data_IF_142752077304
#
_entry.id   IF_142752077304
#
_cell.length_a   1.000
_cell.length_b   1.000
_cell.length_c   1.000
_cell.angle_alpha   90.00
_cell.angle_beta   90.00
_cell.angle_gamma   90.00
#
_symmetry.space_group_name_H-M   'P 1'
#
loop_
_entity.id
_entity.type
_entity.pdbx_description
1 polymer ?
#
# COMPACT_ATOMS: atom_id res chain seq x y z
N UNK A 1 -16.67 7.65 4.43
CA UNK A 1 -14.96 8.37 4.19
C UNK A 1 -14.79 7.66 2.46
N UNK A 2 -14.81 6.30 2.23
CA UNK A 2 -14.56 5.85 1.06
C UNK A 2 -15.54 5.96 0.01
N UNK A 3 -16.58 6.34 0.29
CA UNK A 3 -17.60 7.31 -0.78
C UNK A 3 -17.78 8.84 -0.98
N UNK A 4 -16.64 9.51 -0.11
CA UNK A 4 -16.15 10.82 0.03
C UNK A 4 -15.16 10.94 -1.17
N UNK A 5 -14.47 9.84 -1.41
CA UNK A 5 -13.17 9.93 -1.94
C UNK A 5 -13.32 9.50 -3.62
N UNK A 6 -14.34 8.80 -3.51
CA UNK A 6 -14.66 7.93 -5.15
C UNK A 6 -14.31 9.14 -6.08
N UNK A 7 -14.85 10.08 -6.26
CA UNK A 7 -14.40 11.29 -6.91
C UNK A 7 -13.09 11.02 -7.36
N UNK A 8 -12.21 11.36 -6.14
CA UNK A 8 -10.44 11.16 -6.28
C UNK A 8 -9.95 10.18 -7.41
N UNK A 9 -10.58 9.19 -6.88
CA UNK A 9 -10.31 8.10 -7.39
C UNK A 9 -10.40 7.69 -9.00
N UNK A 10 -11.58 8.23 -9.26
CA UNK A 10 -12.23 8.28 -10.74
C UNK A 10 -11.56 9.20 -11.30
N UNK A 11 -11.31 10.30 -11.28
CA UNK A 11 -10.67 11.17 -12.10
C UNK A 11 -8.90 10.77 -11.95
N UNK A 12 -8.41 10.32 -11.05
CA UNK A 12 -6.82 10.03 -11.01
C UNK A 12 -7.13 8.02 -12.03
N UNK A 13 -8.21 7.96 -11.90
CA UNK A 13 -8.45 6.75 -13.28
C UNK A 13 -7.92 7.09 -14.53
N UNK A 14 -9.26 8.07 -14.81
CA UNK A 14 -8.97 8.74 -15.83
C UNK A 14 -8.01 9.10 -16.17
N UNK A 15 -7.41 9.98 -15.73
CA UNK A 15 -5.85 10.65 -16.09
C UNK A 15 -4.61 9.37 -16.07
N UNK A 16 -4.84 8.17 -15.27
CA UNK A 16 -3.92 7.36 -15.80
C UNK A 16 -4.78 6.42 -17.08
N UNK A 17 -5.57 5.95 -17.34
CA UNK A 17 -6.27 5.57 -18.62
C UNK A 17 -6.08 6.50 -19.59
N UNK A 18 -6.00 7.50 -19.84
CA UNK A 18 -5.57 8.68 -20.89
C UNK A 18 -4.15 8.55 -21.11
N UNK A 19 -2.71 8.87 -19.63
CA UNK A 19 -1.39 8.57 -19.89
C UNK A 19 -1.34 7.45 -20.53
N UNK A 20 -1.60 6.26 -20.57
CA UNK A 20 -1.48 5.11 -21.30
C UNK A 20 -1.68 4.92 -22.76
N UNK A 21 -3.14 5.42 -22.63
CA UNK A 21 -3.37 5.76 -23.70
C UNK A 21 -2.58 6.54 -24.84
N UNK A 22 -2.26 7.73 -24.56
CA UNK A 22 -1.22 8.72 -24.90
C UNK A 22 -0.02 8.02 -25.29
N UNK A 23 0.70 6.63 -24.69
CA UNK A 23 1.76 6.06 -25.54
C UNK A 23 1.78 4.62 -26.26
N UNK A 24 0.37 4.54 -26.74
CA UNK A 24 -0.39 3.22 -27.67
C UNK A 24 0.98 3.08 -28.25
N UNK A 25 1.28 2.22 -28.37
CA UNK A 25 2.56 1.12 -29.13
C UNK A 25 3.79 1.21 -28.96
N UNK A 26 4.34 2.26 -27.04
CA UNK A 26 5.07 2.25 -27.00
C UNK A 26 5.15 1.17 -25.54
N UNK A 27 6.05 1.16 -25.25
CA UNK A 27 6.54 0.30 -24.16
C UNK A 27 6.06 0.96 -22.89
N UNK A 28 5.20 1.03 -21.97
CA UNK A 28 4.66 1.52 -20.61
C UNK A 28 5.73 1.41 -19.54
N UNK A 29 6.15 2.24 -18.66
CA UNK A 29 6.81 1.40 -17.68
C UNK A 29 5.45 1.71 -16.49
N UNK A 30 4.60 0.67 -16.09
CA UNK A 30 3.82 -0.02 -15.48
C UNK A 30 3.96 0.24 -14.17
N UNK A 31 4.78 -0.16 -13.52
CA UNK A 31 5.36 0.09 -12.17
C UNK A 31 5.21 1.68 -11.89
N UNK A 32 6.03 2.59 -12.45
CA UNK A 32 6.24 3.72 -11.95
C UNK A 32 5.04 4.46 -12.38
N UNK A 33 3.88 3.89 -13.16
CA UNK A 33 2.55 4.34 -13.45
C UNK A 33 1.44 4.25 -12.44
N UNK A 34 1.43 3.20 -12.28
CA UNK A 34 0.51 2.70 -10.94
C UNK A 34 1.05 2.69 -9.46
N UNK A 35 2.25 2.98 -9.62
CA UNK A 35 2.81 3.89 -7.78
C UNK A 35 2.44 5.31 -7.98
N UNK A 36 2.55 6.12 -9.07
CA UNK A 36 2.05 7.28 -9.10
C UNK A 36 0.88 7.74 -8.62
N UNK A 37 0.07 7.22 -9.76
CA UNK A 37 -1.27 6.47 -9.39
C UNK A 37 -2.22 6.52 -7.95
N UNK A 38 -1.20 5.40 -7.17
CA UNK A 38 -1.89 5.08 -5.65
C UNK A 38 -1.26 6.43 -5.17
N UNK A 39 -0.39 6.72 -5.27
CA UNK A 39 0.39 8.31 -4.31
C UNK A 39 -0.59 9.16 -4.64
N UNK A 40 -1.17 9.76 -5.89
CA UNK A 40 -1.92 10.70 -5.81
C UNK A 40 -3.10 10.48 -5.15
N UNK A 41 -3.91 9.42 -5.39
CA UNK A 41 -5.05 9.11 -4.46
C UNK A 41 -5.06 9.42 -2.82
N UNK A 42 -3.88 8.82 -2.59
CA UNK A 42 -3.45 8.82 -1.45
C UNK A 42 -3.24 10.70 -0.49
N UNK A 43 -2.50 11.14 -1.63
CA UNK A 43 -1.99 12.82 -1.10
C UNK A 43 -3.37 13.67 -1.04
N UNK A 44 -4.16 13.32 -2.45
CA UNK A 44 -5.43 13.84 -2.10
C UNK A 44 -6.48 13.43 -1.61
N UNK A 45 -6.45 12.49 -1.28
CA UNK A 45 -7.43 12.41 0.11
C UNK A 45 -7.25 12.61 1.35
N UNK A 46 -5.89 12.84 1.36
CA UNK A 46 -4.91 12.67 2.69
C UNK A 46 -4.55 14.50 3.02
N UNK A 47 -4.93 15.07 1.78
CA UNK A 47 -3.93 16.32 1.85
C UNK A 47 -5.01 17.47 1.19
N UNK A 48 -5.67 17.24 0.52
CA UNK A 48 -6.64 17.87 -0.66
C UNK A 48 -5.69 18.22 -1.86
N UNK A 49 -4.57 17.53 -1.69
CA UNK A 49 -3.65 17.88 -3.23
C UNK A 49 -2.68 17.50 -3.60
N UNK A 50 -2.10 16.92 -4.46
CA UNK A 50 -0.46 16.46 -4.57
C UNK A 50 0.36 17.85 -4.28
N UNK A 51 1.50 16.74 -3.43
CA UNK A 51 2.54 17.84 -2.77
C UNK A 51 3.18 18.22 -3.92
N UNK A 52 3.51 19.57 -3.77
CA UNK A 52 4.06 20.37 -4.20
C UNK A 52 5.75 19.77 -5.05
N UNK A 53 6.43 19.06 -3.80
CA UNK A 53 8.03 18.38 -4.27
C UNK A 53 7.46 17.35 -4.53
N UNK A 54 6.91 16.84 -5.28
CA UNK A 54 6.66 14.88 -5.24
C UNK A 54 7.82 14.12 -5.76
N UNK A 55 8.90 14.53 -6.43
CA UNK A 55 9.61 13.91 -6.51
C UNK A 55 10.87 13.51 -4.97
N UNK A 56 11.20 14.80 -4.66
CA UNK A 56 12.23 14.64 -3.59
C UNK A 56 11.13 13.67 -2.63
N UNK A 57 10.10 14.26 -2.17
CA UNK A 57 9.33 13.52 -1.02
C UNK A 57 8.90 12.12 -1.35
N UNK A 58 8.90 11.51 -2.70
CA UNK A 58 8.63 10.11 -3.07
C UNK A 58 10.33 9.41 -2.85
N UNK A 59 11.31 10.17 -3.00
CA UNK A 59 12.73 9.49 -2.59
C UNK A 59 12.90 9.33 -1.49
N UNK A 60 12.85 10.24 -0.74
CA UNK A 60 12.77 10.23 0.80
C UNK A 60 11.50 9.19 1.35
N UNK A 61 10.55 8.96 1.00
CA UNK A 61 9.57 8.02 1.28
C UNK A 61 10.22 6.41 1.08
N UNK A 62 10.59 6.43 -0.13
CA UNK A 62 11.25 4.83 -0.47
C UNK A 62 12.60 5.01 0.39
N UNK A 63 13.32 5.71 0.39
CA UNK A 63 14.34 5.77 1.35
C UNK A 63 13.74 5.17 3.09
N UNK A 64 13.29 5.44 3.83
CA UNK A 64 12.16 5.39 4.78
C UNK A 64 11.87 4.12 4.67
N UNK A 65 11.31 3.53 3.60
CA UNK A 65 10.59 2.33 3.49
C UNK A 65 12.07 1.27 3.33
N UNK A 66 12.96 1.63 2.82
CA UNK A 66 14.08 0.88 2.99
C UNK A 66 14.92 0.36 4.18
N UNK A 67 14.79 1.85 4.61
CA UNK A 67 15.26 1.45 6.05
C UNK A 67 14.35 0.97 7.28
N UNK A 68 12.94 1.06 6.84
CA UNK A 68 12.19 0.42 7.81
C UNK A 68 11.54 -1.36 7.57
N UNK A 69 12.41 -1.30 6.25
CA UNK A 69 12.89 -2.68 5.82
C UNK A 69 13.85 -3.34 6.66
N UNK A 70 14.95 -3.02 6.47
CA UNK A 70 15.74 -3.49 6.99
C UNK A 70 15.93 -3.96 8.30
N UNK A 71 16.46 -5.43 8.62
CA UNK A 71 16.83 -5.92 10.05
C UNK A 71 18.13 -5.33 10.12
N UNK A 72 18.45 -4.45 10.81
CA UNK A 72 19.81 -3.88 11.54
C UNK A 72 20.29 -4.64 12.53
N UNK A 73 21.79 -5.04 12.42
CA UNK A 73 22.40 -5.97 13.24
C UNK A 73 22.04 -5.27 14.44
N UNK A 74 21.59 -4.26 14.86
CA UNK A 74 20.88 -3.97 16.05
C UNK A 74 19.45 -4.52 16.74
N UNK A 75 19.10 -5.02 16.24
CA UNK A 75 17.12 -5.43 15.85
C UNK A 75 17.79 -6.85 16.45
N UNK A 76 18.66 -7.60 15.80
CA UNK A 76 19.57 -8.72 16.44
C UNK A 76 20.34 -8.97 16.97
N UNK A 77 21.28 -8.05 17.81
CA UNK A 77 22.08 -7.68 18.81
C UNK A 77 22.04 -6.72 19.51
N UNK A 78 21.54 -6.36 20.38
CA UNK A 78 21.10 -4.87 20.74
C UNK A 78 21.77 -4.63 21.82
N UNK A 79 22.71 -5.66 22.11
CA UNK A 79 23.79 -5.25 23.45
C UNK A 79 25.43 -4.67 22.41
N UNK A 80 25.08 -5.07 20.85
CA UNK A 80 26.31 -4.47 20.24
C UNK A 80 26.02 -2.65 19.81
N UNK A 81 26.17 -2.08 20.29
CA UNK A 81 25.53 -0.88 20.65
C UNK A 81 26.69 -0.39 19.72
N UNK A 82 28.33 -0.58 19.38
CA UNK A 82 29.24 -0.19 18.63
C UNK A 82 29.36 0.06 17.38
N UNK A 83 28.06 -1.31 17.11
CA UNK A 83 28.33 -1.89 15.32
C UNK A 83 27.03 -0.86 14.36
N UNK A 84 26.07 -0.29 15.38
CA UNK A 84 25.25 0.92 15.25
C UNK A 84 25.87 2.16 14.56
N UNK A 85 27.09 2.56 15.37
CA UNK A 85 27.17 3.65 14.86
C UNK A 85 28.55 3.70 13.66
N UNK A 86 28.96 3.24 13.29
CA UNK A 86 29.79 2.31 12.42
C UNK A 86 29.32 2.61 10.97
N UNK A 87 27.98 2.20 10.44
CA UNK A 87 27.48 1.73 9.67
C UNK A 87 26.94 3.24 8.83
N UNK A 88 26.71 4.38 9.69
CA UNK A 88 26.12 5.48 10.04
C UNK A 88 24.65 5.14 9.47
N UNK A 89 23.91 4.13 9.52
CA UNK A 89 22.78 3.63 9.13
C UNK A 89 21.22 4.39 10.02
N UNK A 90 22.20 4.56 11.25
CA UNK A 90 21.04 5.59 12.35
C UNK A 90 21.05 7.17 11.62
N UNK A 91 21.90 7.77 11.30
CA UNK A 91 22.31 9.24 11.03
C UNK A 91 21.45 8.98 9.65
N UNK A 92 21.31 7.67 8.85
CA UNK A 92 20.46 7.81 7.33
C UNK A 92 18.96 7.73 7.61
N UNK A 93 18.97 7.22 8.83
CA UNK A 93 16.79 6.97 9.18
C UNK A 93 16.39 8.47 10.36
N UNK A 94 17.58 9.07 11.23
CA UNK A 94 17.09 10.84 11.94
C UNK A 94 17.08 11.56 10.54
N UNK A 95 18.14 11.43 9.30
CA UNK A 95 17.62 12.57 8.71
C UNK A 95 16.82 12.49 7.74
N UNK A 96 15.93 11.32 7.27
CA UNK A 96 14.70 10.92 6.43
C UNK A 96 13.58 10.84 7.17
N UNK A 97 14.29 10.90 8.36
CA UNK A 97 12.91 11.05 9.12
C UNK A 97 12.72 12.75 9.75
N UNK A 98 13.68 13.30 9.50
CA UNK A 98 13.95 15.30 9.76
C UNK A 98 13.15 15.21 8.35
N UNK A 99 13.19 15.00 7.20
CA UNK A 99 13.16 15.40 5.51
C UNK A 99 11.40 15.19 5.85
N UNK A 100 11.00 13.81 6.23
CA UNK A 100 9.29 13.79 6.47
C UNK A 100 8.58 14.60 7.50
N UNK A 101 9.03 14.71 8.72
CA UNK A 101 8.52 15.43 9.27
C UNK A 101 8.29 16.73 9.56
N UNK A 102 9.29 17.47 8.34
CA UNK A 102 9.58 18.89 7.81
C UNK A 102 8.30 18.49 6.87
N UNK A 103 7.96 18.24 6.14
CA UNK A 103 6.98 17.89 5.05
C UNK A 103 5.20 17.71 6.29
N UNK A 104 5.83 16.88 6.99
CA UNK A 104 4.31 16.82 7.43
C UNK A 104 4.24 17.94 8.12
N UNK A 105 5.30 18.87 8.93
CA UNK A 105 4.45 19.75 9.59
C UNK A 105 4.18 20.87 8.41
N UNK A 106 5.01 21.13 7.36
CA UNK A 106 4.39 22.27 6.47
C UNK A 106 2.86 21.83 6.22
N UNK A 107 2.34 20.71 5.87
CA UNK A 107 1.27 20.33 5.59
C UNK A 107 0.27 20.41 6.79
N UNK A 108 0.53 20.32 8.22
CA UNK A 108 -0.11 20.25 8.80
C UNK A 108 -0.94 21.92 9.33
N UNK A 109 1.04 22.61 9.32
CA UNK A 109 0.38 24.06 9.40
C UNK A 109 -0.47 25.02 8.42
N UNK A 110 -0.51 24.51 7.15
CA UNK A 110 -1.05 24.55 6.36
C UNK A 110 -2.53 24.67 6.64
N UNK A 111 -2.86 23.66 7.09
CA UNK A 111 -4.57 23.03 7.21
C UNK A 111 -4.48 24.05 8.61
N UNK A 112 -4.01 23.97 9.60
CA UNK A 112 -4.48 25.22 10.16
C UNK A 112 -4.35 26.85 10.25
N UNK A 113 -3.54 27.38 9.28
CA UNK A 113 -3.73 28.56 8.92
C UNK A 113 -4.74 28.29 8.07
N UNK A 114 -5.43 27.70 7.40
CA UNK A 114 -6.69 27.86 6.27
C UNK A 114 -8.13 27.51 7.13
N UNK A 115 -7.95 26.28 8.02
CA UNK A 115 -8.99 26.93 9.58
C UNK A 115 -9.33 28.36 9.87
N UNK A 116 -7.70 28.67 10.58
CA UNK A 116 -8.00 30.03 11.24
C UNK A 116 -8.82 31.22 10.13
N UNK A 117 -8.54 30.76 9.27
CA UNK A 117 -8.86 31.80 8.04
C UNK A 117 -10.45 31.51 7.47
N UNK A 118 -10.51 30.60 7.98
CA UNK A 118 -12.64 30.24 8.04
C UNK A 118 -12.78 29.19 6.96
N UNK A 119 -11.82 28.59 6.50
CA UNK A 119 -12.02 27.49 5.51
C UNK A 119 -13.02 26.66 6.14
N UNK A 120 -13.60 26.22 5.08
CA UNK A 120 -14.28 24.85 5.66
C UNK A 120 -14.05 23.15 5.23
N UNK A 121 -12.93 23.32 5.09
CA UNK A 121 -12.03 22.05 4.08
C UNK A 121 -11.02 22.60 3.67
N UNK A 122 -9.82 21.82 3.47
CA UNK A 122 -9.20 21.73 2.39
C UNK A 122 -8.98 20.87 1.34
N UNK A 123 -10.16 19.77 1.29
CA UNK A 123 -10.52 18.77 0.38
C UNK A 123 -10.76 19.82 -0.97
N UNK A 124 -9.80 18.94 -2.06
CA UNK A 124 -9.95 19.42 -3.46
C UNK A 124 -11.72 19.84 -4.26
N UNK A 125 -12.67 19.75 -3.38
CA UNK A 125 -14.20 19.57 -3.10
C UNK A 125 -14.54 20.43 -2.54
N UNK A 126 -13.97 21.22 -2.07
CA UNK A 126 -14.12 21.91 -0.44
C UNK A 126 -15.12 21.14 0.54
N UNK A 127 -14.48 19.67 0.24
CA UNK A 127 -14.91 18.62 1.66
C UNK A 127 -13.40 18.80 2.91
N UNK A 128 -13.68 18.10 3.91
CA UNK A 128 -13.42 17.85 4.65
C UNK A 128 -11.91 16.72 4.31
N UNK A 129 -10.47 16.73 4.07
CA UNK A 129 -9.57 15.77 3.75
C UNK A 129 -9.41 15.28 5.14
N UNK A 130 -8.10 14.50 5.38
CA UNK A 130 -8.01 13.30 6.12
C UNK A 130 -7.34 14.29 7.71
N UNK A 131 -6.72 14.93 7.65
CA UNK A 131 -5.76 16.15 7.73
C UNK A 131 -7.09 16.73 8.53
N UNK A 132 -7.77 17.52 8.03
CA UNK A 132 -9.25 18.35 9.06
C UNK A 132 -9.79 17.52 9.64
N UNK A 133 -9.79 16.71 9.21
CA UNK A 133 -10.84 15.79 10.07
C UNK A 133 -10.15 14.87 11.48
N UNK A 134 -8.69 15.38 11.38
CA UNK A 134 -8.22 14.65 12.87
C UNK A 134 -7.58 15.73 13.63
N UNK A 135 -7.71 17.17 12.45
CA UNK A 135 -7.67 18.70 13.64
C UNK A 135 -8.95 18.85 14.42
N UNK A 136 -10.13 18.12 13.57
CA UNK A 136 -11.62 18.46 14.24
C UNK A 136 -11.66 17.68 15.17
N UNK A 137 -10.74 15.92 15.34
CA UNK A 137 -10.98 15.61 16.30
C UNK A 137 -9.91 15.71 17.72
N UNK A 138 -9.11 16.30 17.33
CA UNK A 138 -7.75 16.93 18.14
C UNK A 138 -8.57 17.94 18.87
N UNK A 139 -9.78 18.39 18.41
CA UNK A 139 -10.37 19.33 19.27
C UNK A 139 -11.54 19.03 20.32
N UNK A 140 -11.76 17.47 20.28
CA UNK A 140 -12.72 16.89 21.27
C UNK A 140 -12.37 17.07 22.43
N UNK A 141 -12.67 17.52 23.49
CA UNK A 141 -12.56 17.87 24.81
C UNK A 141 -12.43 16.60 25.41
N UNK A 142 -13.58 15.38 24.86
CA UNK A 142 -14.26 14.59 25.84
C UNK A 142 -13.29 13.07 25.34
N UNK A 143 -12.47 13.42 24.78
CA UNK A 143 -11.64 12.25 23.96
C UNK A 143 -10.72 11.47 25.63
N UNK A 144 -10.49 10.55 25.73
CA UNK A 144 -9.91 9.59 26.98
C UNK A 144 -8.75 9.83 27.33
N UNK A 145 -7.59 10.25 25.96
CA UNK A 145 -6.44 10.28 25.33
C UNK A 145 -6.67 11.31 24.16
N UNK A 146 -5.66 12.92 24.78
CA UNK A 146 -6.18 13.81 23.85
C UNK A 146 -4.79 13.50 22.69
N UNK A 147 -4.93 14.35 21.41
CA UNK A 147 -4.18 13.76 20.07
C UNK A 147 -3.21 15.14 20.08
N UNK A 148 -2.11 14.82 19.92
CA UNK A 148 -1.06 15.86 19.49
C UNK A 148 -0.91 16.55 18.37
N UNK A 149 -0.14 17.19 17.97
CA UNK A 149 0.00 17.44 16.56
C UNK A 149 0.82 16.48 15.87
N UNK A 150 1.92 15.38 16.83
CA UNK A 150 3.26 14.75 16.76
C UNK A 150 2.13 12.94 16.22
N UNK A 151 0.82 12.95 17.33
CA UNK A 151 -0.32 11.63 17.11
C UNK A 151 -0.63 12.00 15.64
N UNK A 152 -1.44 13.59 15.27
CA UNK A 152 -1.73 13.47 13.79
C UNK A 152 -0.48 13.24 12.66
N UNK A 153 0.71 13.55 12.97
CA UNK A 153 1.86 13.23 11.65
C UNK A 153 1.96 11.50 12.02
N UNK A 154 1.95 11.49 12.43
CA UNK A 154 2.20 10.10 12.40
C UNK A 154 1.20 9.11 12.29
N UNK A 155 -0.19 9.34 12.36
CA UNK A 155 -0.78 8.62 11.84
C UNK A 155 -1.59 8.39 9.82
N UNK A 156 -0.64 10.47 9.69
CA UNK A 156 -0.84 10.82 8.40
C UNK A 156 0.18 9.96 7.48
N UNK A 157 1.13 9.76 8.36
CA UNK A 157 2.46 9.07 8.15
C UNK A 157 2.37 7.40 7.79
N UNK A 158 1.67 7.18 8.45
CA UNK A 158 1.28 5.44 8.69
C UNK A 158 0.01 5.55 7.55
N UNK A 159 -0.75 6.16 7.39
CA UNK A 159 -1.88 6.06 6.22
C UNK A 159 -0.85 6.01 4.59
N UNK A 160 0.15 7.07 4.48
CA UNK A 160 0.87 7.34 3.33
C UNK A 160 1.96 5.77 2.86
N UNK A 161 2.49 5.78 4.08
CA UNK A 161 3.37 4.76 3.73
C UNK A 161 2.16 3.56 3.34
N UNK A 162 1.26 2.69 4.36
CA UNK A 162 0.52 1.66 4.15
C UNK A 162 -0.14 1.54 2.97
N UNK A 163 -0.71 2.93 2.11
CA UNK A 163 -1.55 2.90 1.47
C UNK A 163 -1.25 2.96 -0.09
N UNK A 164 0.42 4.05 -0.51
CA UNK A 164 0.47 4.10 -1.34
C UNK A 164 1.29 2.47 -2.47
N UNK A 165 2.62 2.19 -0.85
CA UNK A 165 3.11 0.97 -1.71
C UNK A 165 2.34 -0.90 -1.57
N UNK A 166 1.75 -0.70 -0.93
CA UNK A 166 0.91 -1.89 -1.15
C UNK A 166 0.02 -1.84 -2.23
N UNK A 167 -0.87 -1.12 -2.11
CA UNK A 167 -1.80 -1.17 -3.53
C UNK A 167 -1.42 -1.24 -4.88
N UNK A 168 -0.23 -0.36 -4.83
CA UNK A 168 0.70 -0.21 -6.47
C UNK A 168 1.57 -1.81 -6.86
N UNK A 169 2.00 -2.31 -5.29
CA UNK A 169 2.60 -3.64 -5.34
C UNK A 169 1.53 -4.60 -6.16
N UNK A 170 0.43 -4.77 -5.42
CA UNK A 170 -0.69 -5.56 -5.33
C UNK A 170 -1.22 -5.29 -6.96
N UNK A 171 -1.19 -4.27 -7.71
CA UNK A 171 -1.43 -4.38 -8.88
C UNK A 171 -0.72 -4.67 -9.51
N UNK A 172 0.89 -4.05 -9.36
CA UNK A 172 1.70 -4.76 -10.09
C UNK A 172 2.11 -6.56 -10.11
N UNK A 173 1.32 -6.93 -9.43
CA UNK A 173 1.74 -8.73 -9.39
C UNK A 173 0.66 -8.55 -9.59
N UNK A 174 -0.42 -8.30 -9.48
CA UNK A 174 -1.75 -9.10 -10.49
C UNK A 174 -2.10 -8.87 -12.00
N UNK A 175 -1.34 -7.60 -12.46
CA UNK A 175 -0.99 -7.62 -13.73
C UNK A 175 0.13 -8.80 -14.17
N UNK A 176 1.11 -8.56 -13.16
CA UNK A 176 1.97 -9.95 -13.71
C UNK A 176 1.91 -11.26 -14.20
N UNK A 177 0.84 -11.89 -12.98
CA UNK A 177 0.57 -13.17 -12.73
C UNK A 177 -0.84 -13.26 -13.99
N UNK A 178 -1.71 -11.78 -14.35
CA UNK A 178 -2.59 -12.09 -15.31
C UNK A 178 -1.43 -12.24 -17.09
N UNK A 179 -0.37 -11.62 -17.03
CA UNK A 179 -0.09 -11.79 -17.95
C UNK A 179 0.69 -13.07 -18.71
N UNK A 180 1.47 -13.75 -17.46
CA UNK A 180 2.14 -15.42 -17.40
C UNK A 180 1.07 -15.87 -17.76
N UNK A 181 -0.28 -16.10 -17.14
CA UNK A 181 -1.26 -16.91 -16.89
C UNK A 181 -2.46 -16.05 -17.64
N UNK A 182 -2.67 -16.06 -18.84
CA UNK A 182 -3.59 -15.58 -19.38
C UNK A 182 -4.94 -16.01 -19.16
N UNK A 183 -5.04 -17.28 -18.35
CA UNK A 183 -6.61 -17.55 -18.11
C UNK A 183 -6.72 -17.37 -16.72
N UNK A 184 -5.82 -16.34 -15.60
CA UNK A 184 -6.12 -16.66 -13.93
C UNK A 184 -5.38 -15.45 -13.59
N UNK A 185 -6.01 -15.12 -12.16
CA UNK A 185 -5.78 -13.56 -11.69
C UNK A 185 -6.07 -13.71 -10.14
N UNK A 186 -5.56 -13.16 -9.31
CA UNK A 186 -4.96 -12.61 -8.20
C UNK A 186 -4.06 -13.62 -7.20
N UNK A 187 -2.75 -13.04 -6.80
CA UNK A 187 -1.93 -13.36 -5.30
C UNK A 187 -1.59 -11.79 -4.41
N UNK A 188 -2.48 -11.85 -3.40
CA UNK A 188 -2.06 -10.55 -2.56
C UNK A 188 -1.27 -11.66 -1.41
N UNK A 189 -0.32 -11.18 -1.30
CA UNK A 189 0.60 -11.18 0.07
C UNK A 189 0.59 -10.28 1.50
N UNK A 190 0.27 -10.33 2.46
CA UNK A 190 0.34 -9.58 3.75
C UNK A 190 1.32 -10.65 5.01
N UNK A 191 2.13 -10.32 5.76
CA UNK A 191 2.73 -10.26 7.39
C UNK A 191 2.18 -9.40 7.99
N UNK A 192 1.46 -9.91 9.39
CA UNK A 192 0.73 -9.73 10.34
C UNK A 192 2.07 -9.43 11.90
N UNK A 193 2.28 -8.22 12.26
CA UNK A 193 3.50 -8.31 13.43
C UNK A 193 2.02 -7.92 14.76
N UNK A 194 2.31 -8.42 15.25
CA UNK A 194 1.46 -8.63 16.64
C UNK A 194 2.37 -8.34 17.86
N UNK A 195 1.92 -8.02 18.98
CA UNK A 195 2.50 -7.81 20.21
C UNK A 195 1.47 -8.76 21.57
N UNK A 196 2.34 -9.38 22.16
CA UNK A 196 1.43 -10.18 23.37
C UNK A 196 0.71 -9.46 24.59
N UNK A 197 -0.08 -8.74 24.75
CA UNK A 197 -0.49 -7.78 25.68
C UNK A 197 -0.53 -8.46 27.35
N UNK A 198 -0.65 -9.73 27.22
CA UNK A 198 -0.97 -10.66 28.92
C UNK A 198 0.23 -12.24 28.27
N UNK A 199 0.41 -12.14 29.78
CA UNK A 199 0.98 -14.08 29.50
C UNK A 199 -0.53 -14.92 28.59
N UNK A 200 -0.19 -15.54 27.85
CA UNK A 200 -0.78 -16.67 26.81
C UNK A 200 -0.51 -17.82 26.85
N UNK A 201 -1.07 -18.94 27.04
CA UNK A 201 -0.88 -20.34 26.59
C UNK A 201 -1.52 -20.45 25.08
N UNK A 202 -0.75 -21.01 24.35
CA UNK A 202 -1.13 -21.90 22.56
C UNK A 202 -0.49 -23.14 22.48
N UNK A 203 -1.08 -24.10 22.60
CA UNK A 203 -0.92 -25.60 22.63
C UNK A 203 0.12 -25.97 23.27
N UNK A 204 -0.11 -25.51 24.48
CA UNK A 204 0.86 -25.88 25.71
C UNK A 204 2.06 -25.20 25.94
N UNK A 205 2.16 -24.27 24.71
CA UNK A 205 3.36 -23.08 25.11
C UNK A 205 3.03 -22.28 25.68
N UNK A 206 3.94 -21.62 26.92
CA UNK A 206 3.81 -19.96 27.47
C UNK A 206 4.11 -19.34 26.50
N UNK A 207 3.07 -17.95 26.13
CA UNK A 207 3.73 -17.02 25.49
C UNK A 207 4.08 -16.01 26.61
N UNK A 208 5.24 -15.46 26.66
CA UNK A 208 5.46 -14.83 27.99
C UNK A 208 4.89 -12.46 27.35
N UNK A 209 4.18 -12.32 28.67
CA UNK A 209 4.03 -11.13 28.42
C UNK A 209 5.24 -10.01 27.56
N UNK A 210 4.85 -9.38 26.28
CA UNK A 210 5.45 -8.32 25.67
C UNK A 210 6.34 -9.57 24.40
N UNK A 211 6.19 -10.80 24.27
CA UNK A 211 6.66 -11.40 23.40
C UNK A 211 6.20 -10.80 21.75
N UNK A 212 6.85 -10.73 20.70
CA UNK A 212 6.75 -10.67 19.81
C UNK A 212 6.28 -12.21 18.86
N UNK A 213 5.29 -11.81 18.18
CA UNK A 213 4.51 -12.91 17.81
C UNK A 213 4.52 -12.41 16.57
N UNK A 214 5.01 -13.38 15.45
CA UNK A 214 5.22 -13.37 13.83
C UNK A 214 4.43 -14.28 13.41
N UNK A 215 2.89 -13.53 12.51
CA UNK A 215 2.25 -14.86 11.91
C UNK A 215 2.63 -14.77 10.47
N UNK A 216 3.04 -16.00 10.07
CA UNK A 216 3.59 -16.34 8.47
C UNK A 216 2.45 -16.75 7.65
N UNK A 217 1.60 -15.26 7.30
CA UNK A 217 0.45 -15.17 6.15
C UNK A 217 0.96 -15.97 4.84
N UNK A 218 2.13 -16.29 4.64
CA UNK A 218 2.93 -16.78 3.40
C UNK A 218 2.61 -17.89 3.04
N UNK A 219 2.71 -18.74 4.16
CA UNK A 219 2.80 -20.23 4.77
C UNK A 219 1.24 -20.68 4.78
N UNK A 220 0.91 -19.94 5.38
CA UNK A 220 -1.10 -19.71 5.86
C UNK A 220 -1.31 -19.99 4.33
N UNK A 221 -1.50 -19.13 3.61
CA UNK A 221 -1.67 -19.32 2.20
C UNK A 221 -1.42 -20.08 0.99
N UNK A 222 -0.51 -21.30 1.68
CA UNK A 222 0.15 -22.21 1.00
C UNK A 222 0.08 -23.53 1.41
N UNK A 223 -0.51 -23.44 2.96
CA UNK A 223 -0.81 -24.26 3.49
C UNK A 223 -1.51 -25.74 2.72
N UNK A 224 -0.74 -26.88 2.56
CA UNK A 224 -1.84 -27.58 1.39
C UNK A 224 -2.64 -28.54 2.59
N UNK A 225 -2.94 -28.28 3.96
CA UNK A 225 -4.03 -28.87 4.41
C UNK A 225 -5.33 -28.02 4.69
N UNK A 226 -4.98 -26.73 4.23
CA UNK A 226 -5.94 -26.13 3.94
C UNK A 226 -6.31 -25.55 2.23
N UNK A 227 -5.76 -25.71 1.31
CA UNK A 227 -5.55 -25.64 -0.13
C UNK A 227 -5.56 -26.57 -0.80
N UNK A 228 -5.86 -26.57 -1.82
CA UNK A 228 -5.57 -27.54 -2.86
C UNK A 228 -4.39 -27.19 -3.68
N UNK A 229 -3.63 -27.60 -4.03
CA UNK A 229 -2.73 -27.12 -5.45
C UNK A 229 -2.57 -25.57 -4.83
N UNK A 230 -1.26 -25.09 -3.58
CA UNK A 230 -0.86 -24.05 -3.02
C UNK A 230 -0.39 -23.27 -3.68
N UNK A 231 0.88 -23.66 -4.63
CA UNK A 231 1.99 -23.26 -5.10
C UNK A 231 1.32 -22.49 -6.49
N UNK A 232 0.56 -23.04 -7.39
CA UNK A 232 -0.80 -22.42 -8.13
C UNK A 232 -1.39 -21.57 -8.41
N UNK A 233 -1.82 -20.33 -9.06
CA UNK A 233 -2.32 -19.94 -9.31
C UNK A 233 -3.99 -19.97 -9.85
N UNK A 234 -4.90 -20.10 -8.79
CA UNK A 234 -5.94 -20.58 -9.47
C UNK A 234 -7.19 -19.98 -8.57
N UNK A 235 -7.23 -19.06 -9.23
CA UNK A 235 -8.47 -17.86 -9.00
C UNK A 235 -9.58 -18.78 -8.48
N UNK A 236 -10.15 -19.70 -9.40
CA UNK A 236 -11.40 -20.39 -9.23
C UNK A 236 -11.64 -20.93 -7.93
N UNK A 237 -10.57 -21.42 -6.87
CA UNK A 237 -10.98 -21.70 -5.85
C UNK A 237 -11.51 -20.84 -4.95
N UNK A 238 -11.83 -19.62 -5.16
CA UNK A 238 -12.37 -18.65 -4.25
C UNK A 238 -14.26 -18.59 -5.08
N UNK A 239 -14.58 -19.64 -6.33
CA UNK A 239 -15.95 -19.29 -6.62
C UNK A 239 -16.57 -20.40 -5.81
N UNK A 240 -17.88 -19.95 -5.17
CA UNK A 240 -18.82 -20.75 -4.23
C UNK A 240 -17.80 -21.24 -2.90
N UNK A 241 -16.50 -20.95 -2.52
CA UNK A 241 -16.68 -20.48 -1.90
C UNK A 241 -16.77 -19.79 -0.78
N UNK A 242 -17.12 -19.74 0.98
CA UNK A 242 -17.32 -18.97 2.13
C UNK A 242 -15.81 -18.08 2.33
N UNK A 243 -14.77 -18.40 1.92
CA UNK A 243 -13.60 -17.98 2.19
C UNK A 243 -13.28 -16.29 1.94
N UNK A 244 -13.36 -15.56 2.39
CA UNK A 244 -12.97 -13.99 2.34
C UNK A 244 -11.98 -13.13 3.32
N UNK A 245 -11.56 -12.13 2.70
CA UNK A 245 -10.39 -11.48 3.06
C UNK A 245 -10.50 -10.56 4.24
N UNK A 246 -11.83 -10.75 5.00
CA UNK A 246 -12.34 -9.87 5.86
C UNK A 246 -11.42 -10.52 7.49
N UNK A 247 -10.71 -10.94 7.38
CA UNK A 247 -9.84 -12.07 8.58
C UNK A 247 -10.95 -12.68 9.69
N UNK A 248 -11.77 -13.66 8.78
CA UNK A 248 -12.24 -14.57 9.46
C UNK A 248 -12.03 -15.48 9.39
N UNK A 249 -11.59 -15.68 7.98
CA UNK A 249 -10.90 -17.14 7.43
C UNK A 249 -8.96 -17.21 8.28
N UNK A 250 -9.19 -17.67 8.89
CA UNK A 250 -7.58 -17.77 9.23
C UNK A 250 -6.59 -18.52 8.13
N UNK A 251 -7.22 -19.18 7.44
CA UNK A 251 -6.12 -19.58 6.48
C UNK A 251 -6.30 -18.76 5.57
N UNK A 252 -6.88 -17.74 5.25
CA UNK A 252 -6.52 -16.43 4.45
C UNK A 252 -6.85 -14.76 4.87
N UNK A 253 -5.58 -14.47 5.34
CA UNK A 253 -5.68 -13.22 6.18
C UNK A 253 -4.65 -11.99 5.35
N UNK A 254 -5.00 -11.67 3.72
CA UNK A 254 -4.34 -10.29 3.37
C UNK A 254 -3.95 -9.40 4.08
N UNK A 255 -5.14 -9.05 5.09
CA UNK A 255 -5.29 -7.61 5.63
C UNK A 255 -4.87 -8.29 7.50
N UNK A 256 -4.24 -9.18 7.87
CA UNK A 256 -4.70 -9.60 8.78
C UNK A 256 -6.15 -9.83 10.00
N UNK A 257 -6.08 -9.87 11.10
CA UNK A 257 -7.72 -10.74 11.71
C UNK A 257 -6.94 -9.67 13.27
N UNK A 258 -8.51 -9.86 13.44
CA UNK A 258 -9.13 -9.68 14.73
C UNK A 258 -8.58 -8.05 15.42
N UNK A 259 -8.48 -7.64 16.23
CA UNK A 259 -8.13 -5.88 16.58
C UNK A 259 -7.31 -5.53 16.03
N UNK A 260 -6.14 -5.73 15.07
CA UNK A 260 -5.16 -5.29 14.49
C UNK A 260 -5.18 -5.38 12.75
N UNK A 261 -6.69 -5.99 12.68
CA UNK A 261 -6.96 -5.87 11.32
C UNK A 261 -6.56 -4.50 10.76
N UNK A 262 -6.29 -4.71 8.85
CA UNK A 262 -5.76 -3.10 8.17
C UNK A 262 -6.68 -2.36 8.49
N UNK A 263 -6.30 -0.90 8.96
CA UNK A 263 -7.49 0.23 8.84
C UNK A 263 -7.80 0.36 7.32
N UNK A 264 -6.70 0.51 6.47
CA UNK A 264 -7.09 0.58 5.10
C UNK A 264 -7.77 -0.49 4.41
N UNK A 265 -8.14 -1.84 5.06
CA UNK A 265 -8.52 -2.69 4.46
C UNK A 265 -9.52 -2.46 3.27
N UNK A 266 -10.92 -1.89 3.50
CA UNK A 266 -11.56 -1.11 2.44
C UNK A 266 -11.39 -0.29 1.63
N UNK A 267 -10.35 0.83 1.72
CA UNK A 267 -9.58 1.65 1.08
C UNK A 267 -8.68 0.98 0.17
N UNK A 268 -7.39 -0.08 0.02
CA UNK A 268 -7.03 -1.40 -0.24
C UNK A 268 -7.52 -1.27 -1.37
N UNK A 269 -8.63 -2.23 -0.81
CA UNK A 269 -9.36 -3.35 -2.19
C UNK A 269 -9.96 -2.13 -2.73
N UNK A 270 -10.80 -1.27 -2.82
CA UNK A 270 -11.29 0.05 -3.60
C UNK A 270 -10.22 0.03 -4.71
N UNK A 271 -8.66 0.62 -4.17
CA UNK A 271 -7.81 1.10 -4.77
C UNK A 271 -7.30 0.21 -5.98
N UNK A 272 -7.16 -1.14 -5.78
CA UNK A 272 -6.65 -2.09 -5.94
C UNK A 272 -7.58 -2.85 -7.67
N UNK A 273 -9.09 -2.94 -6.92
CA UNK A 273 -10.26 -3.94 -7.53
C UNK A 273 -10.83 -3.03 -8.84
N UNK A 274 -11.05 -1.99 -8.49
CA UNK A 274 -11.53 -0.75 -9.51
C UNK A 274 -10.12 -0.22 -10.46
N UNK A 275 -9.32 0.28 -10.42
CA UNK A 275 -7.97 0.20 -11.31
C UNK A 275 -7.68 -0.85 -12.04
N UNK A 276 -7.53 -1.95 -11.70
CA UNK A 276 -7.50 -3.35 -12.16
C UNK A 276 -8.32 -3.61 -13.54
N UNK A 277 -9.66 -3.65 -12.54
CA UNK A 277 -11.02 -4.07 -13.41
C UNK A 277 -10.50 -2.87 -14.64
N UNK A 278 -10.53 -1.66 -14.54
CA UNK A 278 -10.67 -0.62 -15.97
C UNK A 278 -9.54 -1.00 -16.78
N UNK A 279 -8.17 -1.49 -16.11
CA UNK A 279 -6.95 -1.12 -16.92
C UNK A 279 -7.34 -2.36 -18.14
N UNK A 280 -7.73 -3.52 -17.61
CA UNK A 280 -8.59 -4.78 -18.12
C UNK A 280 -9.37 -3.94 -19.39
N UNK A 281 -10.54 -3.80 -18.81
CA UNK A 281 -11.68 -3.29 -19.71
C UNK A 281 -11.10 -2.46 -20.56
N UNK A 282 -10.08 -1.52 -20.78
CA UNK A 282 -9.63 -0.46 -21.93
C UNK A 282 -8.39 -1.12 -22.69
N UNK A 283 -7.68 -2.08 -22.05
CA UNK A 283 -6.70 -2.35 -22.86
C UNK A 283 -6.02 -3.78 -22.77
N UNK A 284 -5.86 -4.64 -24.29
CA UNK A 284 -5.27 -5.56 -24.10
C UNK A 284 -4.02 -5.06 -24.16
N UNK A 285 -2.97 -6.17 -23.64
CA UNK A 285 -1.61 -6.36 -22.86
C UNK A 285 -0.97 -7.13 -23.65
N UNK A 286 0.34 -6.47 -24.12
CA UNK A 286 1.51 -7.64 -24.68
C UNK A 286 3.07 -7.00 -24.22
N UNK A 287 4.09 -8.09 -24.23
CA UNK A 287 5.09 -7.57 -23.69
C UNK A 287 6.06 -7.27 -24.59
N UNK A 288 6.83 -6.21 -24.11
CA UNK A 288 7.98 -5.52 -24.84
C UNK A 288 8.92 -6.75 -26.08
N UNK A 289 9.05 -6.46 -26.90
CA UNK A 289 9.97 -6.98 -27.84
C UNK A 289 9.73 -8.21 -27.86
N UNK A 290 8.40 -8.69 -28.08
CA UNK A 290 7.59 -10.40 -28.54
C UNK A 290 8.49 -11.46 -27.14
N UNK A 291 8.57 -10.95 -26.24
CA UNK A 291 8.62 -11.43 -25.02
C UNK A 291 7.76 -12.45 -24.90
N UNK A 292 8.19 -14.16 -24.35
CA UNK A 292 7.15 -14.60 -24.22
C UNK A 292 6.84 -14.20 -22.89
N UNK A 293 5.15 -14.43 -22.52
CA UNK A 293 4.45 -14.37 -21.03
C UNK A 293 5.30 -15.58 -20.11
N UNK A 294 5.75 -16.64 -20.74
CA UNK A 294 6.30 -17.71 -19.83
C UNK A 294 7.23 -17.25 -19.28
N UNK A 295 8.04 -16.61 -19.68
CA UNK A 295 9.28 -15.64 -19.47
C UNK A 295 9.50 -14.08 -18.97
N UNK A 296 8.38 -14.15 -18.49
CA UNK A 296 8.40 -12.64 -18.03
C UNK A 296 8.69 -12.62 -16.20
N UNK A 297 9.90 -11.93 -16.07
CA UNK A 297 10.89 -12.35 -14.31
C UNK A 297 9.24 -11.59 -13.52
N UNK A 298 9.72 -12.89 -12.11
CA UNK A 298 8.97 -12.59 -11.08
C UNK A 298 9.33 -12.38 -9.99
N UNK A 299 10.93 -12.05 -10.15
CA UNK A 299 11.33 -12.25 -9.13
C UNK A 299 11.39 -10.98 -8.08
N UNK A 300 11.35 -11.30 -6.70
CA UNK A 300 10.77 -10.52 -5.69
C UNK A 300 11.84 -9.31 -5.25
N UNK A 301 12.09 -8.44 -4.92
CA UNK A 301 12.52 -7.63 -3.98
C UNK A 301 12.18 -7.45 -2.28
N UNK A 302 13.11 -8.23 -1.33
CA UNK A 302 13.08 -8.13 -0.09
C UNK A 302 13.20 -6.39 0.26
N UNK A 303 11.79 -6.36 1.38
CA UNK A 303 11.23 -4.98 1.81
C UNK A 303 9.93 -5.41 3.21
N UNK A 304 9.85 -3.88 2.91
CA UNK A 304 8.55 -3.71 3.75
C UNK A 304 7.49 -4.36 3.18
N UNK A 305 7.20 -4.12 1.75
CA UNK A 305 6.26 -4.74 1.25
C UNK A 305 7.28 -5.26 -0.30
N UNK A 306 7.12 -6.34 -0.21
CA UNK A 306 7.34 -7.18 -1.51
C UNK A 306 7.01 -7.00 -3.00
N UNK A 307 8.09 -5.99 -3.28
CA UNK A 307 8.05 -5.13 -4.80
C UNK A 307 8.73 -6.15 -6.05
N UNK A 308 8.01 -6.59 -6.93
CA UNK A 308 9.15 -6.89 -8.24
C UNK A 308 10.27 -5.76 -8.40
N UNK A 309 11.10 -7.19 -8.98
CA UNK A 309 12.51 -6.64 -8.66
C UNK A 309 12.81 -5.64 -10.29
N UNK A 310 12.09 -6.30 -11.41
CA UNK A 310 12.39 -5.57 -12.77
C UNK A 310 11.27 -5.39 -12.48
N UNK A 311 11.12 -3.67 -13.07
CA UNK A 311 10.13 -2.89 -13.30
C UNK A 311 8.83 -3.47 -14.34
N UNK A 312 7.85 -4.04 -14.25
CA UNK A 312 6.97 -4.19 -15.45
C UNK A 312 6.52 -3.22 -16.02
N UNK A 313 7.12 -3.62 -17.60
CA UNK A 313 7.28 -2.90 -19.11
C UNK A 313 5.78 -3.41 -19.70
N UNK A 314 4.75 -2.58 -20.29
CA UNK A 314 3.63 -3.15 -21.29
C UNK A 314 3.83 -2.44 -22.51
N UNK A 315 3.13 -3.10 -23.43
CA UNK A 315 2.14 -2.03 -24.31
C UNK A 315 1.06 -2.14 -24.60
N UNK A 316 0.28 -1.21 -24.52
CA UNK A 316 -0.93 -1.20 -24.25
C UNK A 316 -1.96 -1.27 -25.81
N UNK A 317 -2.45 -2.10 -26.11
CA UNK A 317 -3.49 -1.92 -27.52
C UNK A 317 -5.08 -1.49 -26.81
N UNK A 318 -5.96 -1.05 -27.03
CA UNK A 318 -7.17 -0.77 -27.25
C UNK A 318 -8.03 -1.98 -27.66
N UNK A 319 -8.89 -2.53 -26.44
CA UNK A 319 -9.70 -3.65 -26.59
C UNK A 319 -10.52 -2.96 -27.11
N UNK A 320 -11.14 -1.99 -27.60
CA UNK A 320 -12.17 -1.70 -28.27
C UNK A 320 -12.38 -0.97 -29.85
N UNK A 321 -11.66 -1.44 -30.50
CA UNK A 321 -11.75 -0.44 -31.97
C UNK A 321 -12.32 -0.74 -33.00
N UNK A 322 -13.04 -2.08 -32.94
CA UNK A 322 -14.20 -2.06 -33.37
C UNK A 322 -15.68 -2.50 -33.13
N UNK A 323 -16.24 -1.90 -32.22
CA UNK A 323 -17.66 -1.73 -32.00
C UNK A 323 -17.99 -0.45 -31.91
N UNK A 324 -18.19 0.59 -33.23
CA UNK A 324 -19.31 1.29 -32.94
C UNK A 324 -20.44 1.76 -32.60
N UNK A 325 -21.08 1.89 -31.43
CA UNK A 325 -22.34 2.03 -30.67
C UNK A 325 -22.82 3.19 -31.01
#
# INVERSE_FOLDING_TARGET
MIKLFSAIREDELMSLISSIRSMRGSPVNMTKKIFLFTNCIICRSAFGKVCKDRGEFLTTLKEVLLLAAGFFMADLYPSWNLLHNLRGEKTRMVNAHKKVDAVMKEILNEHIENKAAGKKGNGEFGDEDLVDVLLRVKENVELQYPITNDHIKAVIFDIFLGGTGSSSSTIIWALSEMIKNPNVMIKAQSEGLGECREQTVIDGYTIPLKARVLVNAWALARDPESWDDPENFIPERFENSSIDFMGNHFQFIPFGSGRRVCPGLLLGFANVIHPLAQLLYHFEWELPNGTNPKDLDMTETHGLTTEKKENLYLIAIDYRNNEEF
#
